data_IF_294818653177
#
_entry.id   IF_294818653177
#
_cell.length_a   1.000
_cell.length_b   1.000
_cell.length_c   1.000
_cell.angle_alpha   90.00
_cell.angle_beta   90.00
_cell.angle_gamma   90.00
#
_symmetry.space_group_name_H-M   'P 1'
#
loop_
_entity.id
_entity.type
_entity.pdbx_description
1 polymer ?
#
# COMPACT_ATOMS: atom_id res chain seq x y z
N UNK A 1 7.38 -1.55 14.13
CA UNK A 1 6.71 -0.95 13.17
C UNK A 1 5.34 -0.75 13.45
N UNK A 2 4.77 0.30 13.07
CA UNK A 2 3.00 0.12 13.41
C UNK A 2 3.08 1.23 12.01
N UNK A 3 2.17 0.12 11.12
CA UNK A 3 1.89 0.95 9.62
C UNK A 3 0.66 1.28 9.46
N UNK A 4 0.39 1.93 9.11
CA UNK A 4 -0.81 2.39 8.53
C UNK A 4 -0.65 2.75 7.52
N UNK A 5 -1.32 2.89 6.39
CA UNK A 5 -1.38 3.47 4.81
C UNK A 5 -2.62 2.82 4.12
N UNK A 6 -2.98 3.52 3.35
CA UNK A 6 -3.90 3.18 1.65
C UNK A 6 -3.31 2.85 0.13
N UNK A 7 -4.14 1.86 -0.21
CA UNK A 7 -4.05 1.45 -1.37
C UNK A 7 -4.84 2.24 -1.96
N UNK A 8 -4.75 2.70 -3.25
CA UNK A 8 -6.00 2.99 -4.50
C UNK A 8 -5.96 2.72 -5.75
N UNK A 9 -6.67 1.33 -5.81
CA UNK A 9 -6.54 0.42 -7.33
C UNK A 9 -7.51 1.35 -8.39
N UNK A 10 -6.28 1.87 -9.34
CA UNK A 10 -6.62 2.01 -10.51
C UNK A 10 -6.48 1.01 -11.72
N UNK A 11 -6.92 1.43 -12.67
CA UNK A 11 -6.68 0.52 -14.07
C UNK A 11 -5.39 0.07 -14.77
N UNK A 12 -4.81 1.27 -14.52
CA UNK A 12 -3.54 1.61 -14.86
C UNK A 12 -2.33 1.23 -14.18
N UNK A 13 -2.12 2.09 -12.57
CA UNK A 13 -1.30 1.82 -11.31
C UNK A 13 -2.15 1.87 -10.36
N UNK A 14 -1.42 0.67 -9.40
CA UNK A 14 -2.22 1.12 -8.21
C UNK A 14 -1.32 2.53 -7.13
N UNK A 15 -1.36 3.26 -6.46
CA UNK A 15 -1.46 4.33 -5.91
C UNK A 15 -1.04 4.18 -4.36
N UNK A 16 -0.14 4.19 -3.99
CA UNK A 16 -0.69 3.79 -2.12
C UNK A 16 0.41 5.62 -1.79
N UNK A 17 0.56 5.30 -0.11
CA UNK A 17 1.08 6.22 0.78
C UNK A 17 1.28 5.29 1.93
N UNK A 18 1.95 5.31 2.90
CA UNK A 18 1.85 4.82 4.30
C UNK A 18 2.68 5.01 4.85
N UNK A 19 2.48 5.01 6.51
CA UNK A 19 3.09 5.46 7.77
C UNK A 19 4.09 4.70 8.51
N UNK A 20 4.90 5.25 9.31
CA UNK A 20 5.04 3.91 10.26
C UNK A 20 5.14 5.11 11.63
N UNK A 21 4.14 4.87 12.16
CA UNK A 21 3.74 5.77 13.54
C UNK A 21 4.74 5.83 14.46
N UNK A 22 5.54 4.60 14.86
CA UNK A 22 6.75 5.03 15.97
C UNK A 22 7.82 5.88 15.60
N UNK A 23 8.30 6.31 14.17
CA UNK A 23 9.36 7.04 13.72
C UNK A 23 8.72 8.08 12.93
N UNK A 24 7.46 8.13 12.52
CA UNK A 24 7.06 9.27 11.46
C UNK A 24 7.54 8.87 10.34
N UNK A 25 8.35 8.21 10.05
CA UNK A 25 8.87 7.71 8.42
C UNK A 25 7.71 7.47 7.69
N UNK A 26 7.80 8.28 6.55
CA UNK A 26 6.24 7.90 5.44
C UNK A 26 7.06 7.69 4.35
N UNK A 27 6.03 7.20 3.23
CA UNK A 27 6.26 6.86 1.73
C UNK A 27 5.22 6.96 0.90
N UNK A 28 4.97 7.55 -0.27
CA UNK A 28 4.01 7.50 -1.07
C UNK A 28 4.60 6.86 -2.30
N UNK A 29 3.83 6.40 -3.42
CA UNK A 29 3.97 5.73 -4.70
C UNK A 29 3.03 5.25 -5.46
N UNK A 30 3.64 4.61 -6.65
CA UNK A 30 2.61 3.62 -7.30
C UNK A 30 3.45 2.12 -7.61
N UNK A 31 2.29 1.15 -7.78
CA UNK A 31 2.89 -0.14 -8.26
C UNK A 31 2.26 0.06 -9.57
N UNK A 32 3.25 -0.69 -10.22
CA UNK A 32 2.99 -0.99 -11.98
C UNK A 32 4.10 -1.95 -12.31
N UNK A 33 3.31 -2.87 -13.07
CA UNK A 33 2.04 -2.95 -13.27
C UNK A 33 0.77 -2.73 -12.48
N UNK A 34 -0.10 -2.37 -12.62
CA UNK A 34 -1.20 -2.68 -11.19
C UNK A 34 -2.27 -4.10 -11.79
N UNK A 35 -1.01 -5.42 -11.08
CA UNK A 35 -1.43 -6.92 -10.80
C UNK A 35 -1.32 -7.37 -9.03
N UNK A 36 -1.70 -8.23 -8.93
CA UNK A 36 -1.29 -9.21 -7.50
C UNK A 36 0.05 -9.39 -7.22
N UNK A 37 0.74 -9.63 -8.47
CA UNK A 37 2.48 -10.03 -8.24
C UNK A 37 3.21 -9.28 -7.79
N UNK A 38 3.12 -7.59 -8.81
CA UNK A 38 3.75 -6.35 -7.88
C UNK A 38 3.06 -6.23 -6.58
N UNK A 39 2.07 -6.13 -6.21
CA UNK A 39 1.38 -5.93 -4.83
C UNK A 39 1.83 -6.26 -4.18
N UNK A 40 1.76 -7.85 -3.97
CA UNK A 40 2.62 -8.77 -2.65
C UNK A 40 3.71 -8.49 -2.99
N UNK A 41 4.88 -8.36 -4.13
CA UNK A 41 6.12 -8.67 -3.71
C UNK A 41 6.14 -6.75 -3.27
N UNK A 42 5.37 -5.68 -3.05
CA UNK A 42 5.65 -4.55 -2.50
C UNK A 42 5.10 -4.88 -0.82
N UNK A 43 3.66 -5.89 -1.07
CA UNK A 43 3.07 -6.10 0.51
C UNK A 43 4.31 -6.62 1.90
N UNK A 44 5.15 -7.28 0.98
CA UNK A 44 6.59 -8.41 1.33
C UNK A 44 7.60 -7.48 2.07
N UNK A 45 7.62 -6.46 2.01
CA UNK A 45 8.15 -5.07 2.24
C UNK A 45 7.86 -4.53 4.39
N UNK A 46 6.99 -5.05 4.57
CA UNK A 46 6.26 -4.97 5.82
C UNK A 46 6.63 -5.84 6.65
N UNK A 47 7.00 -6.20 7.62
CA UNK A 47 7.25 -7.48 8.96
C UNK A 47 6.08 -6.94 9.77
N UNK A 48 5.21 -8.32 9.78
CA UNK A 48 3.99 -8.19 10.78
C UNK A 48 4.66 -8.72 11.88
N UNK A 49 5.47 -9.18 12.30
CA UNK A 49 6.28 -9.99 13.45
C UNK A 49 6.61 -8.47 14.34
N UNK A 50 7.07 -7.64 13.80
CA UNK A 50 7.82 -6.18 14.11
C UNK A 50 6.88 -5.05 14.59
N UNK A 51 5.79 -5.57 14.13
CA UNK A 51 4.61 -4.39 14.66
C UNK A 51 3.19 -4.49 13.54
N UNK A 52 1.93 -3.69 14.05
CA UNK A 52 0.96 -3.92 13.19
C UNK A 52 1.11 -3.14 11.92
N UNK A 53 0.34 -4.03 10.72
CA UNK A 53 0.49 -3.55 9.42
C UNK A 53 -1.20 -3.57 9.23
N UNK A 54 -1.74 -2.73 8.82
CA UNK A 54 -3.04 -2.14 8.43
C UNK A 54 -3.19 -1.05 7.07
N UNK A 55 -3.42 -2.44 6.29
CA UNK A 55 -3.80 -1.67 4.71
C UNK A 55 -5.15 -1.51 4.43
N UNK A 56 -5.88 0.12 3.78
CA UNK A 56 -7.08 0.51 3.31
C UNK A 56 -6.83 0.00 2.12
N UNK A 57 -7.55 -0.56 1.39
CA UNK A 57 -7.37 -0.62 -0.13
C UNK A 57 -9.01 -0.08 -0.58
N UNK A 58 -8.77 1.11 -1.45
CA UNK A 58 -10.27 1.65 -2.56
C UNK A 58 -9.93 1.34 -3.88
N UNK A 59 -10.96 0.59 -4.34
CA UNK A 59 -11.40 -0.10 -5.36
C UNK A 59 -12.81 1.08 -5.89
N UNK A 60 -11.68 1.97 -6.73
CA UNK A 60 -12.99 2.43 -7.77
C UNK A 60 -13.31 1.69 -9.03
N UNK A 61 -14.52 1.26 -8.81
CA UNK A 61 -15.13 0.62 -10.75
C UNK A 61 -15.23 2.08 -11.28
N UNK A 62 -14.03 2.37 -11.97
CA UNK A 62 -13.82 3.84 -12.36
C UNK A 62 -15.33 4.30 -13.05
N UNK A 63 -15.55 5.39 -12.69
CA UNK A 63 -16.77 6.23 -14.08
C UNK A 63 -16.20 6.41 -15.00
N UNK A 64 -17.11 6.62 -15.85
CA UNK A 64 -16.66 6.48 -17.34
C UNK A 64 -16.14 7.48 -17.98
#
# INVERSE_FOLDING_TARGET
>A
MSIVGGVDIRRKPLTFDWVDEQNGRWERGRIVPADRERLAGWLARFDPVAGPVAFAFEGCTGHR
#
